data_IF_531814411002
#
_entry.id   IF_531814411002
#
_cell.length_a   1.000
_cell.length_b   1.000
_cell.length_c   1.000
_cell.angle_alpha   90.00
_cell.angle_beta   90.00
_cell.angle_gamma   90.00
#
_symmetry.space_group_name_H-M   'P 1'
#
loop_
_entity.id
_entity.type
_entity.pdbx_description
1 polymer ?
#
# COMPACT_ATOMS: atom_id res chain seq x y z
N UNK A 1 4.08 6.19 3.80
CA UNK A 1 2.93 6.78 2.76
C UNK A 1 2.68 8.52 2.81
N UNK A 2 2.67 8.53 4.12
CA UNK A 2 2.55 10.72 4.47
C UNK A 2 3.67 10.94 3.22
N UNK A 3 4.81 10.91 3.65
CA UNK A 3 5.92 11.81 2.63
C UNK A 3 5.53 11.47 1.31
N UNK A 4 4.94 10.30 1.05
CA UNK A 4 4.95 9.76 -0.63
C UNK A 4 3.63 10.53 -1.10
N UNK A 5 2.85 10.87 -0.26
CA UNK A 5 1.29 11.46 -0.48
C UNK A 5 1.88 13.30 -0.53
N UNK A 6 2.42 13.46 -0.02
CA UNK A 6 3.28 15.01 0.52
C UNK A 6 3.92 15.21 -1.12
N UNK A 7 4.82 14.45 -1.14
CA UNK A 7 5.57 14.62 -2.83
C UNK A 7 4.47 14.93 -3.59
N UNK A 8 3.51 14.06 -3.94
CA UNK A 8 2.43 14.18 -4.71
C UNK A 8 1.57 15.06 -4.14
N UNK A 9 1.31 16.25 -3.12
CA UNK A 9 1.00 16.95 -3.29
C UNK A 9 1.40 18.37 -3.68
N UNK A 10 2.94 18.32 -3.64
CA UNK A 10 4.22 19.02 -4.42
C UNK A 10 4.04 19.42 -5.53
N UNK A 11 3.82 17.79 -6.40
CA UNK A 11 4.00 17.99 -7.75
C UNK A 11 2.41 18.55 -8.46
N UNK A 12 1.50 18.09 -7.60
CA UNK A 12 0.10 18.88 -7.81
C UNK A 12 -0.28 20.27 -7.57
N UNK A 13 0.53 20.85 -6.48
CA UNK A 13 0.85 22.10 -6.69
C UNK A 13 1.55 22.97 -7.62
N UNK A 14 2.65 22.31 -8.27
CA UNK A 14 3.61 23.01 -9.03
C UNK A 14 3.08 22.85 -10.56
N UNK A 15 1.48 21.95 -11.10
CA UNK A 15 1.19 22.07 -12.31
C UNK A 15 -0.19 22.84 -12.24
N UNK A 16 -0.46 22.83 -10.83
CA UNK A 16 -1.49 24.36 -10.76
C UNK A 16 -1.06 25.62 -10.88
N UNK A 17 0.04 25.27 -10.29
CA UNK A 17 0.82 27.33 -10.44
C UNK A 17 1.15 27.45 -12.03
N UNK A 18 1.53 26.32 -12.40
CA UNK A 18 1.94 26.19 -13.85
C UNK A 18 0.35 26.62 -14.85
N UNK A 19 -0.25 25.97 -14.48
CA UNK A 19 -1.80 26.11 -15.29
C UNK A 19 -1.99 27.80 -15.24
N UNK A 20 -1.85 27.97 -13.71
CA UNK A 20 -2.58 29.26 -13.14
C UNK A 20 -1.52 30.76 -13.97
N UNK A 21 -0.08 30.20 -14.50
CA UNK A 21 0.65 31.13 -14.55
C UNK A 21 1.55 31.84 -13.73
N UNK A 22 1.70 31.41 -12.75
CA UNK A 22 2.36 31.77 -11.46
C UNK A 22 3.69 30.98 -11.46
N UNK A 23 4.70 30.71 -12.19
CA UNK A 23 5.94 30.49 -12.80
C UNK A 23 6.99 30.81 -10.96
N UNK A 24 6.56 31.92 -10.44
CA UNK A 24 7.86 31.76 -9.32
C UNK A 24 7.29 30.88 -8.02
N UNK A 25 5.34 30.78 -7.91
CA UNK A 25 5.24 30.13 -7.00
C UNK A 25 5.61 28.42 -7.59
N UNK A 26 5.28 27.98 -9.04
CA UNK A 26 5.17 26.74 -9.25
C UNK A 26 6.84 26.12 -8.91
N UNK A 27 7.83 26.86 -9.50
CA UNK A 27 9.26 26.73 -9.45
C UNK A 27 9.51 26.73 -7.73
N UNK A 28 9.12 26.81 -6.50
CA UNK A 28 9.10 26.46 -5.43
C UNK A 28 8.78 25.10 -5.30
N UNK A 29 7.62 25.16 -5.36
CA UNK A 29 7.54 23.60 -5.75
C UNK A 29 7.93 22.61 -5.54
N UNK A 30 8.14 22.89 -7.04
CA UNK A 30 8.92 22.29 -8.01
C UNK A 30 10.43 21.78 -7.23
N UNK A 31 10.87 22.48 -6.64
CA UNK A 31 12.40 22.81 -5.70
C UNK A 31 12.23 21.80 -4.98
N UNK A 32 11.30 22.31 -3.60
CA UNK A 32 10.61 21.22 -2.66
C UNK A 32 10.33 19.35 -3.06
N UNK A 33 9.64 19.52 -3.97
CA UNK A 33 9.22 18.31 -4.43
C UNK A 33 10.44 17.16 -4.95
N UNK A 34 11.68 18.05 -5.38
CA UNK A 34 13.09 17.84 -5.87
C UNK A 34 13.45 17.60 -4.40
N UNK A 35 13.50 17.95 -3.60
CA UNK A 35 14.13 17.81 -1.89
C UNK A 35 13.43 16.75 -1.35
N UNK A 36 11.97 16.74 -1.73
CA UNK A 36 11.52 15.52 -0.88
C UNK A 36 11.72 14.34 -1.39
N UNK A 37 11.88 14.20 -2.82
CA UNK A 37 11.94 12.96 -3.59
C UNK A 37 13.40 12.77 -3.12
N UNK A 38 14.82 13.28 -3.18
CA UNK A 38 15.89 12.88 -2.44
C UNK A 38 15.91 12.39 -0.64
N UNK A 39 16.12 13.35 -0.17
CA UNK A 39 15.42 13.36 1.45
C UNK A 39 14.66 11.21 1.64
N UNK A 40 13.85 11.48 0.46
CA UNK A 40 12.77 9.97 0.85
C UNK A 40 13.48 9.12 0.01
N UNK A 41 14.41 9.08 -1.08
CA UNK A 41 15.65 7.80 -1.49
C UNK A 41 16.64 7.42 -0.31
N UNK A 42 17.45 8.72 0.54
CA UNK A 42 18.55 8.32 1.01
C UNK A 42 17.81 7.76 2.49
N UNK A 43 16.59 8.40 2.77
CA UNK A 43 16.53 7.84 4.14
C UNK A 43 15.22 7.01 4.46
N UNK A 44 14.63 6.28 3.52
CA UNK A 44 13.42 5.20 3.39
C UNK A 44 14.32 4.14 2.92
N UNK A 45 15.34 3.97 1.87
CA UNK A 45 15.54 2.86 1.06
C UNK A 45 16.29 2.14 2.79
N UNK A 46 16.10 0.34 2.94
CA UNK A 46 16.85 -0.29 3.53
C UNK A 46 17.66 -1.31 2.76
N UNK A 47 19.03 -0.84 2.30
CA UNK A 47 19.86 -1.97 1.64
C UNK A 47 20.31 -3.39 2.25
N UNK A 48 20.04 -3.62 3.38
CA UNK A 48 19.90 -4.93 3.54
C UNK A 48 18.78 -5.63 3.73
N UNK A 49 17.96 -5.51 3.52
CA UNK A 49 16.16 -6.18 3.73
C UNK A 49 15.74 -5.48 2.09
N UNK A 50 16.23 -4.88 1.20
CA UNK A 50 15.77 -4.96 0.20
C UNK A 50 14.19 -4.49 -0.01
N UNK A 51 14.19 -3.47 0.66
CA UNK A 51 12.74 -2.87 0.58
C UNK A 51 12.86 -1.62 1.75
N UNK A 52 11.77 -0.66 2.16
CA UNK A 52 11.84 0.50 2.82
C UNK A 52 11.97 0.05 4.28
N UNK A 53 12.32 1.26 5.34
CA UNK A 53 11.85 1.22 6.31
C UNK A 53 10.46 2.25 6.44
N UNK A 54 9.78 1.69 7.11
CA UNK A 54 8.40 1.80 7.49
C UNK A 54 8.14 3.29 8.63
N UNK A 55 9.05 3.88 9.20
CA UNK A 55 9.27 4.89 9.43
C UNK A 55 10.87 4.97 10.13
N UNK A 56 10.92 6.29 9.39
CA UNK A 56 12.87 6.89 9.85
C UNK A 56 12.77 7.73 11.37
N UNK A 57 13.26 8.01 11.64
CA UNK A 57 13.91 8.74 12.59
C UNK A 57 13.01 8.73 14.04
N UNK A 58 12.66 7.67 14.29
CA UNK A 58 12.55 7.38 15.87
C UNK A 58 13.34 7.23 16.78
N UNK A 59 12.52 7.40 18.09
CA UNK A 59 13.27 7.34 19.23
C UNK A 59 14.82 6.27 19.47
N UNK A 60 14.40 5.28 18.87
CA UNK A 60 15.53 3.72 18.73
C UNK A 60 16.03 3.56 17.03
N UNK A 61 15.69 4.79 16.39
CA UNK A 61 16.15 4.78 15.14
C UNK A 61 15.00 4.23 13.93
N UNK A 62 15.52 3.95 12.97
CA UNK A 62 14.49 3.17 11.75
C UNK A 62 14.23 2.52 11.98
N UNK A 63 12.84 2.04 11.55
CA UNK A 63 11.59 0.77 11.46
C UNK A 63 11.91 0.26 10.54
N UNK A 64 12.91 -1.13 10.30
CA UNK A 64 12.80 -2.17 9.76
C UNK A 64 11.98 -2.98 8.83
N UNK A 65 10.46 -2.72 9.69
CA UNK A 65 9.48 -3.42 9.82
C UNK A 65 9.06 -3.36 8.05
N UNK A 66 8.77 -5.03 7.56
CA UNK A 66 8.25 -5.00 5.79
C UNK A 66 6.76 -4.88 6.63
N UNK A 67 6.28 -3.74 5.95
CA UNK A 67 4.46 -3.23 5.58
C UNK A 67 4.13 -2.93 4.71
N UNK A 68 2.93 -2.73 4.14
CA UNK A 68 2.76 -3.00 2.94
C UNK A 68 2.52 -1.08 2.86
N UNK A 69 2.68 -0.17 3.35
CA UNK A 69 3.03 1.14 3.52
C UNK A 69 4.27 1.74 3.03
N UNK A 70 5.08 1.08 2.07
CA UNK A 70 5.99 1.38 1.07
C UNK A 70 5.53 1.77 -0.16
N UNK A 71 4.35 0.68 -0.28
CA UNK A 71 3.72 0.21 -2.10
C UNK A 71 2.99 1.95 -2.70
N UNK A 72 2.68 2.71 -1.25
CA UNK A 72 2.71 4.24 -2.11
C UNK A 72 3.57 4.89 -2.53
N UNK A 73 4.92 4.70 -2.03
CA UNK A 73 5.91 5.21 -2.76
C UNK A 73 6.48 4.82 -4.03
N UNK A 74 5.35 3.96 -4.63
CA UNK A 74 5.43 3.40 -6.05
C UNK A 74 3.47 3.70 -6.71
N UNK A 75 2.49 3.35 -5.98
CA UNK A 75 1.20 3.36 -6.44
C UNK A 75 0.85 4.69 -7.31
N UNK A 76 1.27 5.50 -6.47
CA UNK A 76 0.87 6.86 -6.52
C UNK A 76 0.86 7.86 -7.59
N UNK A 77 -0.09 8.71 -8.60
CA UNK A 77 0.58 9.29 -9.92
C UNK A 77 2.12 9.97 -9.82
N UNK A 78 2.41 10.51 -8.85
CA UNK A 78 3.71 10.31 -8.84
C UNK A 78 4.71 9.83 -8.00
N UNK A 79 5.20 8.71 -8.55
CA UNK A 79 6.12 7.76 -7.97
C UNK A 79 7.12 8.86 -7.05
N UNK A 80 7.45 8.42 -6.08
CA UNK A 80 8.27 9.37 -4.84
C UNK A 80 9.72 8.31 -5.31
N UNK A 81 9.68 6.83 -4.83
CA UNK A 81 10.65 5.92 -4.87
C UNK A 81 11.40 6.30 -6.40
N UNK A 82 12.69 5.96 -6.30
CA UNK A 82 13.57 5.98 -7.31
C UNK A 82 13.25 4.34 -8.23
N UNK A 83 12.79 4.11 -9.23
CA UNK A 83 12.63 3.12 -10.20
C UNK A 83 13.64 1.75 -9.68
N UNK A 84 14.95 1.91 -9.88
CA UNK A 84 15.80 0.91 -9.11
C UNK A 84 15.76 0.29 -8.44
N UNK A 85 14.42 0.42 -7.22
CA UNK A 85 14.01 0.28 -6.34
C UNK A 85 12.79 -0.41 -6.00
N UNK A 86 11.90 -0.36 -7.22
CA UNK A 86 10.37 -0.58 -7.46
C UNK A 86 10.25 -2.12 -7.61
N UNK A 87 11.21 -2.97 -8.18
CA UNK A 87 11.10 -4.55 -8.31
C UNK A 87 11.99 -4.88 -6.83
N UNK A 88 12.69 -4.57 -6.41
CA UNK A 88 12.62 -5.20 -4.70
C UNK A 88 12.05 -4.88 -3.83
N UNK A 89 11.44 -3.79 -3.96
CA UNK A 89 9.77 -3.72 -2.72
C UNK A 89 9.00 -4.35 -3.54
N UNK A 90 8.36 -4.07 -4.66
CA UNK A 90 7.42 -5.06 -5.13
C UNK A 90 7.48 -6.63 -4.74
N UNK A 91 8.53 -7.22 -5.02
CA UNK A 91 9.36 -8.40 -5.13
C UNK A 91 8.86 -9.24 -3.61
N UNK A 92 9.58 -8.02 -2.36
CA UNK A 92 9.54 -8.28 -1.00
C UNK A 92 7.75 -8.49 -0.77
N UNK A 93 7.21 -7.68 -0.86
CA UNK A 93 5.41 -7.15 -0.74
C UNK A 93 4.67 -8.80 -0.96
N UNK A 94 4.94 -8.88 -2.13
CA UNK A 94 4.93 -9.70 -2.79
C UNK A 94 4.85 -11.42 -2.04
N UNK A 95 6.50 -11.60 -1.57
CA UNK A 95 6.61 -12.40 -1.27
C UNK A 95 5.95 -12.45 0.36
N UNK A 96 6.15 -11.64 1.14
CA UNK A 96 5.78 -11.30 2.48
C UNK A 96 4.12 -10.82 3.04
N UNK A 97 3.22 -10.20 2.28
CA UNK A 97 2.68 -9.49 2.50
C UNK A 97 1.10 -9.98 1.47
N UNK A 98 1.14 -10.42 0.27
CA UNK A 98 0.33 -10.45 -0.23
C UNK A 98 -0.73 -11.50 -0.13
N UNK A 99 -2.05 -11.99 -0.15
CA UNK A 99 -2.86 -12.68 0.42
C UNK A 99 -3.94 -12.94 -0.65
N UNK A 100 -4.80 -13.76 -1.16
CA UNK A 100 -5.87 -13.69 -1.67
C UNK A 100 -6.90 -12.57 -1.38
N UNK A 101 -7.18 -12.15 -0.38
CA UNK A 101 -8.08 -11.21 -0.02
C UNK A 101 -7.05 -10.14 0.03
N UNK A 102 -6.63 -9.34 -0.37
CA UNK A 102 -5.89 -7.99 0.36
C UNK A 102 -4.29 -8.47 1.13
N UNK A 103 -3.89 -7.50 1.50
CA UNK A 103 -2.52 -7.32 2.00
C UNK A 103 -2.37 -7.61 3.65
N UNK A 104 -1.54 -8.15 4.25
CA UNK A 104 -1.29 -8.52 5.55
C UNK A 104 -0.53 -6.92 6.14
N UNK A 105 -0.80 -6.36 7.31
CA UNK A 105 -0.30 -4.68 8.08
C UNK A 105 1.08 -5.43 8.14
N UNK A 106 1.90 -6.25 8.15
CA UNK A 106 3.07 -6.92 8.64
C UNK A 106 3.41 -8.07 8.18
N UNK A 107 4.86 -8.60 8.11
CA UNK A 107 5.18 -9.71 7.49
C UNK A 107 5.42 -10.43 8.90
N UNK A 108 4.67 -11.64 8.46
CA UNK A 108 4.92 -12.75 9.11
C UNK A 108 6.25 -13.22 9.75
N UNK A 109 7.01 -12.98 9.59
CA UNK A 109 8.61 -12.83 10.21
C UNK A 109 8.90 -11.99 11.34
N UNK A 110 7.71 -10.71 11.04
CA UNK A 110 8.28 -9.68 12.80
C UNK A 110 7.51 -10.23 14.00
N UNK A 111 8.09 -10.40 15.14
CA UNK A 111 8.06 -11.10 16.65
C UNK A 111 6.84 -10.68 16.70
N UNK A 112 6.33 -9.15 16.26
CA UNK A 112 5.20 -8.70 16.60
C UNK A 112 3.64 -9.39 15.75
N UNK A 113 3.84 -10.38 14.95
CA UNK A 113 2.81 -10.80 14.24
C UNK A 113 1.95 -11.30 14.35
N UNK A 114 0.29 -11.36 14.36
CA UNK A 114 -0.91 -11.56 15.19
C UNK A 114 -1.53 -12.90 13.69
N UNK A 115 -1.70 -13.90 13.35
CA UNK A 115 -2.48 -14.64 13.09
C UNK A 115 -3.47 -14.46 12.65
N UNK A 116 -4.55 -13.89 13.68
CA UNK A 116 -5.77 -13.71 13.88
C UNK A 116 -6.33 -12.75 14.67
N UNK A 117 -7.54 -11.82 13.73
CA UNK A 117 -8.30 -10.70 14.14
C UNK A 117 -9.45 -10.92 15.10
N UNK A 118 -9.65 -11.79 16.06
CA UNK A 118 -10.32 -12.53 17.18
C UNK A 118 -10.45 -12.15 18.54
N UNK A 119 -11.30 -12.41 19.27
CA UNK A 119 -11.46 -12.28 20.33
C UNK A 119 -11.93 -11.17 21.08
N UNK A 120 -11.63 -10.16 21.88
CA UNK A 120 -11.67 -9.75 23.01
C UNK A 120 -11.38 -7.74 21.82
N UNK A 121 -12.01 -6.52 22.14
CA UNK A 121 -11.72 -5.73 21.82
C UNK A 121 -10.15 -5.44 22.01
N UNK A 122 -9.53 -5.46 23.25
CA UNK A 122 -7.98 -5.25 23.17
C UNK A 122 -6.89 -6.53 22.44
N UNK A 123 -7.61 -7.62 22.15
CA UNK A 123 -7.02 -8.49 21.14
C UNK A 123 -7.17 -8.07 19.97
N UNK A 124 -8.37 -7.44 19.83
CA UNK A 124 -8.56 -7.11 17.69
C UNK A 124 -7.80 -6.02 17.55
N UNK A 125 -7.43 -5.43 18.95
CA UNK A 125 -6.83 -3.86 18.27
C UNK A 125 -5.47 -4.05 18.13
N UNK A 126 -5.01 -4.93 19.22
CA UNK A 126 -3.52 -5.34 19.48
C UNK A 126 -3.58 -5.84 18.08
N UNK A 127 -3.95 -6.70 17.31
CA UNK A 127 -4.01 -7.53 15.98
C UNK A 127 -4.28 -6.54 14.95
N UNK A 128 -4.99 -5.92 14.93
CA UNK A 128 -5.18 -4.59 13.65
C UNK A 128 -4.30 -3.80 12.84
N UNK A 129 -3.06 -3.92 13.57
CA UNK A 129 -2.13 -3.49 12.62
C UNK A 129 -0.86 -4.26 12.46
N UNK A 130 -1.22 -5.80 13.39
CA UNK A 130 -0.10 -6.27 13.31
C UNK A 130 -0.09 -8.01 12.52
N UNK A 131 -0.92 -7.77 11.45
CA UNK A 131 -0.72 -8.77 10.66
C UNK A 131 -2.05 -9.11 9.77
N UNK A 132 -3.10 -8.69 10.68
CA UNK A 132 -4.59 -8.20 10.32
C UNK A 132 -4.30 -8.10 8.53
N UNK A 133 -5.04 -8.79 7.90
CA UNK A 133 -5.41 -8.41 5.96
C UNK A 133 -6.26 -7.13 5.91
N UNK A 134 -5.47 -6.52 5.23
CA UNK A 134 -7.14 -5.15 4.77
C UNK A 134 -7.46 -5.50 3.42
N UNK A 135 -8.25 -5.40 3.20
CA UNK A 135 -8.85 -5.69 1.64
C UNK A 135 -8.55 -4.39 0.62
N UNK A 136 -8.25 -3.27 0.92
CA UNK A 136 -8.40 -1.87 -0.02
C UNK A 136 -6.56 -2.12 -0.04
N UNK A 137 -5.68 -2.58 0.48
CA UNK A 137 -4.21 -2.45 -0.21
C UNK A 137 -4.11 -3.22 -0.87
N UNK A 138 -5.24 -3.90 -1.69
CA UNK A 138 -5.11 -4.64 -2.90
C UNK A 138 -5.03 -3.38 -3.83
N UNK A 139 -5.66 -2.29 -4.17
CA UNK A 139 -5.44 -1.01 -4.58
C UNK A 139 -4.34 -0.76 -4.87
N UNK A 140 -3.47 0.06 -4.47
CA UNK A 140 -1.84 0.09 -4.39
C UNK A 140 -1.27 -0.95 -5.12
N UNK A 141 -1.33 -2.27 -4.80
CA UNK A 141 -0.61 -3.17 -4.86
C UNK A 141 -0.74 -3.13 -6.09
N UNK A 142 -2.05 -3.36 -6.68
CA UNK A 142 -2.49 -3.38 -8.32
C UNK A 142 -1.76 -2.22 -9.41
N UNK A 143 -1.50 -1.30 -8.40
CA UNK A 143 -0.80 -0.24 -9.39
C UNK A 143 0.36 -0.04 -9.40
N UNK A 144 1.20 -0.56 -8.54
CA UNK A 144 2.77 -0.44 -7.83
C UNK A 144 2.70 -2.15 -9.24
N UNK A 145 2.15 -2.77 -9.27
CA UNK A 145 2.21 -4.39 -9.81
C UNK A 145 2.32 -4.02 -11.50
N UNK A 146 1.20 -2.65 -11.95
CA UNK A 146 1.50 -2.62 -13.56
C UNK A 146 2.22 -1.88 -13.36
N UNK A 147 2.73 -0.95 -12.68
CA UNK A 147 3.61 -0.02 -12.96
C UNK A 147 5.21 -0.68 -12.95
N UNK A 148 5.40 -1.77 -12.26
CA UNK A 148 6.71 -2.72 -12.40
C UNK A 148 6.87 -3.53 -13.76
N UNK A 149 5.44 -3.87 -13.97
CA UNK A 149 5.45 -5.23 -14.92
C UNK A 149 4.78 -5.37 -15.98
N UNK A 150 4.12 -3.71 -16.22
CA UNK A 150 3.26 -3.97 -17.00
C UNK A 150 1.92 -4.45 -16.98
N UNK A 151 1.31 -4.01 -18.55
CA UNK A 151 -0.03 -5.08 -18.17
C UNK A 151 -0.10 -6.42 -18.76
N UNK A 152 0.18 -7.42 -18.26
CA UNK A 152 0.53 -8.60 -18.18
C UNK A 152 -1.43 -9.94 -17.87
N UNK A 153 -1.67 -10.33 -18.44
CA UNK A 153 -2.77 -10.82 -18.09
C UNK A 153 -3.10 -11.81 -16.64
N UNK A 154 -2.00 -11.53 -15.91
CA UNK A 154 -1.83 -12.27 -14.63
C UNK A 154 -2.32 -11.12 -13.46
N UNK A 155 -2.03 -9.45 -13.67
CA UNK A 155 -2.36 -8.44 -13.17
C UNK A 155 -3.90 -9.17 -12.22
N UNK A 156 -5.30 -9.18 -13.18
CA UNK A 156 -6.40 -9.36 -12.87
C UNK A 156 -6.65 -10.24 -12.00
N UNK A 157 -5.83 -11.24 -11.86
CA UNK A 157 -6.09 -13.24 -11.04
C UNK A 157 -5.98 -12.23 -9.47
N UNK A 158 -5.32 -11.20 -9.33
CA UNK A 158 -5.09 -11.01 -7.90
C UNK A 158 -6.47 -10.68 -7.20
N UNK A 159 -7.58 -10.45 -8.17
CA UNK A 159 -8.30 -9.44 -7.36
C UNK A 159 -9.60 -11.02 -7.18
N UNK A 160 -9.33 -12.25 -7.83
CA UNK A 160 -9.70 -13.77 -7.48
C UNK A 160 -10.28 -13.70 -6.62
N UNK A 161 -10.19 -13.43 -5.53
CA UNK A 161 -9.83 -14.21 -4.28
C UNK A 161 -11.22 -13.14 -3.16
N UNK A 162 -10.69 -11.42 -3.46
CA UNK A 162 -12.09 -10.50 -3.40
C UNK A 162 -13.18 -10.27 -3.95
N UNK A 163 -12.86 -11.49 -5.67
CA UNK A 163 -14.50 -11.42 -6.24
C UNK A 163 -15.10 -12.71 -5.48
N UNK A 164 -14.45 -13.58 -4.99
CA UNK A 164 -15.01 -15.01 -4.44
C UNK A 164 -15.40 -14.31 -2.96
N UNK A 165 -14.81 -13.19 -2.37
CA UNK A 165 -15.52 -13.25 -1.16
C UNK A 165 -16.52 -12.26 -1.57
N UNK A 166 -16.84 -11.80 -2.42
CA UNK A 166 -18.56 -10.60 -3.17
C UNK A 166 -19.66 -11.94 -2.86
N UNK A 167 -19.58 -13.15 -2.67
CA UNK A 167 -20.86 -13.90 -2.05
C UNK A 167 -20.64 -14.52 -1.06
N UNK A 168 -19.69 -13.71 -0.20
CA UNK A 168 -19.64 -14.71 1.74
C UNK A 168 -19.74 -13.42 2.33
N UNK A 169 -20.53 -13.51 3.58
CA UNK A 169 -20.03 -12.67 4.82
C UNK A 169 -21.50 -11.89 4.71
N UNK A 170 -21.72 -10.58 3.43
CA UNK A 170 -22.30 -9.75 3.28
C UNK A 170 -21.81 -9.26 1.76
N UNK A 171 -23.50 -10.26 1.05
CA UNK A 171 -23.30 -10.20 -0.51
C UNK A 171 -23.31 -9.06 -1.35
N UNK A 172 -22.25 -8.92 -2.03
CA UNK A 172 -22.17 -7.95 -2.80
C UNK A 172 -20.88 -6.93 -2.14
N UNK A 173 -20.68 -7.51 -1.11
CA UNK A 173 -19.67 -6.52 -0.29
C UNK A 173 -18.49 -6.92 -0.06
N UNK A 174 -17.23 -6.24 0.49
CA UNK A 174 -16.31 -5.93 0.32
C UNK A 174 -16.41 -6.02 2.22
N UNK A 175 -15.38 -7.10 3.00
CA UNK A 175 -15.30 -7.26 4.13
C UNK A 175 -14.01 -5.72 4.46
N UNK A 176 -14.20 -5.27 5.78
CA UNK A 176 -12.78 -4.33 5.84
C UNK A 176 -11.42 -5.54 6.18
N UNK A 177 -11.10 -6.02 6.91
CA UNK A 177 -10.30 -6.79 7.21
C UNK A 177 -10.42 -8.20 7.07
N UNK A 178 -9.51 -9.28 7.59
CA UNK A 178 -9.73 -10.68 7.57
C UNK A 178 -8.42 -11.18 8.60
N UNK A 179 -8.52 -11.90 9.02
CA UNK A 179 -7.36 -13.17 9.79
C UNK A 179 -6.67 -13.50 8.50
N UNK A 180 -5.15 -13.34 8.77
CA UNK A 180 -3.66 -13.32 8.76
C UNK A 180 -3.45 -14.17 8.02
N UNK A 181 -3.99 -15.47 8.45
CA UNK A 181 -3.50 -16.74 7.94
C UNK A 181 -5.03 -17.65 7.32
N UNK A 182 -4.43 -18.61 6.22
CA UNK A 182 -6.04 -19.31 6.06
C UNK A 182 -7.08 -19.84 7.27
N UNK A 183 -8.31 -19.99 7.07
CA UNK A 183 -9.11 -19.54 5.37
C UNK A 183 -8.94 -18.08 5.77
N UNK A 184 -8.64 -17.39 6.08
CA UNK A 184 -8.37 -15.44 5.87
C UNK A 184 -10.21 -15.40 6.07
N UNK A 185 -10.53 -15.57 7.43
CA UNK A 185 -11.97 -14.98 7.68
C UNK A 185 -12.22 -13.92 8.02
N UNK A 186 -12.99 -13.25 7.36
CA UNK A 186 -13.26 -12.06 7.42
C UNK A 186 -14.43 -11.39 8.95
N UNK A 187 -13.91 -9.92 8.83
CA UNK A 187 -13.88 -9.12 10.17
C UNK A 187 -13.65 -7.70 10.01
N UNK A 188 -13.91 -7.10 11.26
CA UNK A 188 -14.27 -5.68 10.97
C UNK A 188 -15.69 -5.02 11.00
N UNK A 189 -15.53 -4.00 9.98
CA UNK A 189 -16.81 -3.60 9.48
C UNK A 189 -17.24 -4.51 8.06
N UNK A 190 -18.60 -5.74 8.01
CA UNK A 190 -18.72 -6.29 6.97
C UNK A 190 -18.82 -5.55 5.77
N UNK A 191 -19.28 -4.30 5.39
CA UNK A 191 -19.26 -3.68 3.87
C UNK A 191 -18.22 -2.52 4.74
N UNK A 192 -17.10 -2.44 3.78
CA UNK A 192 -16.39 -1.31 4.17
C UNK A 192 -16.04 -0.89 3.04
N UNK A 193 -16.55 0.75 2.70
CA UNK A 193 -16.34 1.47 1.78
C UNK A 193 -14.83 1.55 0.83
N UNK A 194 -13.80 1.60 1.54
CA UNK A 194 -12.57 1.78 0.93
C UNK A 194 -12.67 0.29 -0.07
N UNK A 195 -12.43 -0.42 0.42
CA UNK A 195 -12.48 -2.49 0.07
C UNK A 195 -13.44 -2.19 -1.38
N UNK A 196 -14.19 -2.31 -1.63
CA UNK A 196 -15.47 -2.10 -2.19
C UNK A 196 -14.74 -1.03 -3.51
N UNK A 197 -14.31 -0.35 -3.22
CA UNK A 197 -13.61 0.84 -3.83
C UNK A 197 -12.85 0.28 -4.45
N UNK A 198 -11.95 -0.10 -3.95
CA UNK A 198 -10.58 -0.32 -4.50
C UNK A 198 -10.75 -1.61 -5.10
N UNK A 199 -11.72 -2.80 -5.07
CA UNK A 199 -11.86 -3.67 -5.74
C UNK A 199 -12.67 -3.26 -6.91
N UNK A 200 -13.60 -2.97 -6.76
CA UNK A 200 -13.94 -1.63 -8.34
C UNK A 200 -13.43 -1.30 -9.14
N UNK A 201 -12.41 -0.26 -8.96
CA UNK A 201 -11.25 0.41 -9.08
C UNK A 201 -10.09 -0.31 -9.80
N UNK A 202 -9.61 -1.64 -9.32
CA UNK A 202 -8.88 -2.07 -9.97
C UNK A 202 -9.50 -3.19 -11.02
N UNK A 203 -10.80 -3.68 -10.70
CA UNK A 203 -11.63 -4.15 -12.02
C UNK A 203 -11.53 -3.43 -13.01
N UNK A 204 -12.07 -2.35 -13.15
CA UNK A 204 -12.27 -1.33 -14.36
C UNK A 204 -10.80 -1.07 -14.51
N UNK A 205 -9.80 -0.84 -13.65
CA UNK A 205 -8.64 -1.08 -14.63
C UNK A 205 -7.89 -1.71 -15.52
N UNK A 206 -8.68 -3.14 -15.27
CA UNK A 206 -7.66 -4.74 -15.85
C UNK A 206 -9.36 -5.07 -17.08
N UNK A 207 -9.33 -4.64 -17.05
CA UNK A 207 -10.91 -4.65 -17.99
C UNK A 207 -10.14 -4.78 -20.07
N UNK A 208 -9.33 -4.88 -19.98
CA UNK A 208 -8.92 -4.98 -21.68
C UNK A 208 -8.37 -6.08 -21.75
#
# INVERSE_FOLDING_TARGET
>A
EINALWYNALRLMQRWLDEASDQSDASRMEHAAECARDAFNRRFWNPDRGHLYDVVDREHGDDPACRPNQLFAISLPHAVLAPMYWRPVLDTVERELVTPVGLRSLSPRHPEYKPTYRGDLLTRDAAYHQGTVWSWLIGPYVDALLRVRGEDGGVRRVLDGLVAHLRENCIGFVSEVFDAEPPFTPGGCVAQAWGVAELLRCLLLTER
#
